data_IF_470418142516
#
_entry.id   IF_470418142516
#
_cell.length_a   1.000
_cell.length_b   1.000
_cell.length_c   1.000
_cell.angle_alpha   90.00
_cell.angle_beta   90.00
_cell.angle_gamma   90.00
#
_symmetry.space_group_name_H-M   'P 1'
#
loop_
_entity.id
_entity.type
_entity.pdbx_description
1 polymer ?
#
# COMPACT_ATOMS: atom_id res chain seq x y z
N UNK A 1 -14.23 -4.64 7.30
CA UNK A 1 -12.73 -3.81 6.26
C UNK A 1 -13.20 -3.95 4.96
N UNK A 2 -12.97 -2.40 4.43
CA UNK A 2 -13.78 -2.28 2.97
C UNK A 2 -12.38 -2.52 2.09
N UNK A 3 -13.28 -3.60 1.12
CA UNK A 3 -11.74 -3.69 0.51
C UNK A 3 -11.10 -3.10 -1.00
N UNK A 4 -9.36 -2.62 -0.94
CA UNK A 4 -9.52 -1.64 -1.90
C UNK A 4 -8.55 -2.00 -2.90
N UNK A 5 -8.39 -1.25 -4.28
CA UNK A 5 -7.94 -1.72 -4.99
C UNK A 5 -6.17 -1.13 -4.86
N UNK A 6 -4.83 -1.88 -5.28
CA UNK A 6 -3.56 -1.17 -4.69
C UNK A 6 -3.89 0.08 -5.23
N UNK A 7 -4.13 0.39 -6.16
CA UNK A 7 -4.16 1.98 -6.52
C UNK A 7 -4.89 2.90 -5.28
N UNK A 8 -5.94 2.76 -4.95
CA UNK A 8 -6.42 2.84 -3.51
C UNK A 8 -5.08 3.05 -2.30
N UNK A 9 -4.94 2.27 -2.14
CA UNK A 9 -4.08 1.60 -0.89
C UNK A 9 -2.55 2.11 -1.55
N UNK A 10 -2.04 2.59 -2.50
CA UNK A 10 -1.18 3.41 -3.13
C UNK A 10 -0.82 4.89 -2.13
N UNK A 11 -2.36 5.74 -2.35
CA UNK A 11 -3.10 6.73 -2.36
C UNK A 11 -2.58 7.29 -0.48
N UNK A 12 -3.40 5.71 0.16
CA UNK A 12 -3.28 6.07 1.83
C UNK A 12 -1.53 6.00 2.46
N UNK A 13 -1.23 5.09 1.47
CA UNK A 13 0.70 5.58 1.69
C UNK A 13 1.24 6.55 1.34
N UNK A 14 1.00 7.57 0.52
CA UNK A 14 1.58 8.37 0.46
C UNK A 14 0.67 9.49 0.99
N UNK A 15 -0.24 9.71 1.55
CA UNK A 15 -0.99 10.54 2.93
C UNK A 15 0.14 9.74 3.93
N UNK A 16 0.03 9.16 4.32
CA UNK A 16 1.25 9.30 5.59
C UNK A 16 2.47 8.79 5.57
N UNK A 17 2.94 9.89 4.63
CA UNK A 17 4.56 9.83 4.03
C UNK A 17 5.33 8.72 3.39
N UNK A 18 4.56 7.80 2.96
CA UNK A 18 5.23 6.35 2.31
C UNK A 18 6.08 7.16 1.05
N UNK A 19 6.77 7.33 0.49
CA UNK A 19 7.02 7.65 -0.69
C UNK A 19 7.66 6.61 -2.20
N UNK A 20 7.08 7.17 -3.02
CA UNK A 20 6.98 6.08 -4.05
C UNK A 20 8.31 5.92 -4.57
N UNK A 21 9.70 4.75 -4.50
CA UNK A 21 10.95 5.05 -5.37
C UNK A 21 10.97 4.25 -6.35
N UNK A 22 10.14 3.65 -6.71
CA UNK A 22 10.37 2.84 -8.16
C UNK A 22 9.05 1.82 -8.47
N UNK A 23 9.05 1.61 -9.66
CA UNK A 23 7.90 0.75 -10.48
C UNK A 23 8.17 0.12 -11.19
N UNK A 24 8.04 -1.25 -10.98
CA UNK A 24 8.79 -3.01 -12.27
C UNK A 24 7.27 -3.73 -12.06
N UNK A 25 6.77 -3.20 -13.41
CA UNK A 25 5.81 -3.97 -13.98
C UNK A 25 4.49 -2.95 -13.13
N UNK A 26 3.50 -4.01 -12.63
CA UNK A 26 2.22 -3.50 -11.88
C UNK A 26 2.52 -3.31 -10.10
N UNK A 27 4.01 -3.62 -9.74
CA UNK A 27 4.10 -3.72 -8.16
C UNK A 27 4.73 -2.24 -8.19
N UNK A 28 4.42 -1.23 -7.39
CA UNK A 28 4.77 -0.36 -7.04
C UNK A 28 5.40 -0.16 -5.29
N UNK A 29 6.80 0.12 -5.53
CA UNK A 29 7.57 0.00 -3.97
C UNK A 29 7.65 1.74 -3.69
N UNK A 30 7.37 1.27 -2.45
CA UNK A 30 7.24 2.61 -1.40
C UNK A 30 8.28 2.09 -0.40
N UNK A 31 8.86 3.73 -0.48
CA UNK A 31 9.68 3.83 1.55
C UNK A 31 9.35 4.52 1.75
N UNK A 32 9.81 4.96 3.78
CA UNK A 32 9.23 5.84 4.40
C UNK A 32 10.94 6.18 5.01
N UNK A 33 10.89 7.51 5.34
CA UNK A 33 11.96 7.68 5.82
C UNK A 33 12.02 7.35 7.82
N UNK A 34 13.47 6.93 8.28
CA UNK A 34 13.16 6.28 9.54
C UNK A 34 12.69 4.81 9.69
N UNK A 35 12.20 4.34 8.26
CA UNK A 35 11.24 2.70 8.43
C UNK A 35 11.90 1.27 7.62
N UNK A 36 13.42 0.85 8.08
CA UNK A 36 13.87 0.32 6.96
C UNK A 36 13.23 -0.78 6.23
N UNK A 37 11.69 -1.02 6.07
CA UNK A 37 10.86 -1.54 5.37
C UNK A 37 10.49 -1.04 3.77
N UNK A 38 10.84 -1.79 3.43
CA UNK A 38 9.77 -1.64 1.86
C UNK A 38 8.69 -2.25 1.40
N UNK A 39 7.54 -1.59 0.77
CA UNK A 39 6.35 -1.91 0.34
C UNK A 39 6.31 -2.27 -0.67
N UNK A 40 5.96 -3.11 -1.78
CA UNK A 40 5.64 -3.77 -2.80
C UNK A 40 4.22 -4.00 -3.01
N UNK A 41 3.72 -2.82 -3.46
CA UNK A 41 2.19 -3.21 -3.51
C UNK A 41 1.66 -3.37 -5.00
N UNK A 42 1.13 -4.89 -5.41
CA UNK A 42 0.64 -4.58 -6.47
C UNK A 42 -0.77 -3.87 -7.03
N UNK A 43 -0.60 -3.46 -8.39
CA UNK A 43 -1.57 -2.53 -8.59
C UNK A 43 -1.84 -3.22 -10.32
N UNK A 44 -3.04 -3.85 -10.01
CA UNK A 44 -3.56 -4.26 -11.39
C UNK A 44 -5.05 -3.76 -11.66
N UNK A 45 -5.09 -2.78 -12.11
CA UNK A 45 -6.36 -1.72 -12.28
C UNK A 45 -7.04 -1.48 -11.31
N UNK A 46 -8.56 -2.05 -11.70
CA UNK A 46 -9.61 -1.73 -11.05
C UNK A 46 -9.63 -3.21 -10.21
N UNK A 47 -9.24 -3.93 -10.09
CA UNK A 47 -8.73 -5.16 -9.19
C UNK A 47 -8.38 -4.67 -7.69
N UNK A 48 -9.48 -5.37 -6.76
CA UNK A 48 -9.05 -5.22 -5.88
C UNK A 48 -7.74 -6.37 -4.95
N UNK A 49 -7.00 -5.68 -3.88
CA UNK A 49 -6.15 -6.83 -2.45
C UNK A 49 -6.67 -7.52 -2.04
N UNK A 50 -6.74 -8.90 -2.04
CA UNK A 50 -6.89 -9.99 -1.22
C UNK A 50 -7.06 -9.59 0.19
N UNK A 51 -8.05 -9.89 1.03
CA UNK A 51 -7.88 -9.43 2.32
C UNK A 51 -6.64 -9.56 3.13
N UNK A 52 -5.87 -10.84 2.86
CA UNK A 52 -4.70 -11.19 3.67
C UNK A 52 -4.12 -10.24 3.41
N UNK A 53 -3.52 -9.95 2.24
CA UNK A 53 -2.57 -8.89 1.55
C UNK A 53 -2.60 -7.71 2.31
N UNK A 54 -3.65 -7.17 1.92
CA UNK A 54 -4.34 -5.39 2.72
C UNK A 54 -3.86 -5.70 4.16
N UNK A 55 -4.58 -6.05 4.86
CA UNK A 55 -4.27 -6.55 6.39
C UNK A 55 -2.52 -6.60 6.67
N UNK A 56 -1.91 -7.21 5.42
CA UNK A 56 -0.14 -7.34 5.54
C UNK A 56 0.13 -5.72 5.66
N UNK A 57 -0.32 -4.96 4.42
CA UNK A 57 0.29 -4.22 4.22
C UNK A 57 -0.36 -3.02 5.62
N UNK A 58 -1.25 -2.58 6.12
CA UNK A 58 -2.24 -2.17 6.88
C UNK A 58 -1.13 -2.52 8.18
N UNK A 59 -0.84 -3.67 8.57
CA UNK A 59 0.02 -3.45 9.69
C UNK A 59 1.18 -3.09 9.36
N UNK A 60 1.76 -2.93 8.64
CA UNK A 60 3.23 -2.22 8.53
C UNK A 60 2.77 -0.78 7.92
N UNK A 61 2.44 -0.79 7.79
CA UNK A 61 2.32 1.22 6.94
C UNK A 61 1.41 1.66 8.36
N UNK A 62 0.78 1.20 9.43
CA UNK A 62 0.21 1.58 10.03
C UNK A 62 -1.30 2.56 10.16
N UNK A 63 -2.07 1.93 9.03
CA UNK A 63 -3.52 2.10 8.79
C UNK A 63 -4.25 1.22 8.96
N UNK A 64 -5.01 2.05 9.89
CA UNK A 64 -6.18 1.50 9.98
C UNK A 64 -7.59 1.43 9.95
N UNK A 65 -8.41 0.94 9.77
CA UNK A 65 -9.82 0.22 9.34
C UNK A 65 -11.01 1.48 9.10
N UNK A 66 -11.02 2.89 9.96
CA UNK A 66 -11.49 3.55 9.60
C UNK A 66 -10.96 4.90 8.54
N UNK A 67 -9.72 4.42 7.77
CA UNK A 67 -8.74 5.33 7.04
C UNK A 67 -9.30 4.77 5.70
N UNK A 68 -9.99 3.89 5.55
CA UNK A 68 -10.52 3.00 3.79
C UNK A 68 -11.27 3.54 3.54
#
# INVERSE_FOLDING_TARGET
>A
MKALTGKAFCRLLEKRSWQLKRIRGSHHIYAKEGIPVRLSVPVHGNKTLKRGLQRHFMKISGIEENEL
#
